data_IF_696088198213
#
_entry.id   IF_696088198213
#
_cell.length_a   1.000
_cell.length_b   1.000
_cell.length_c   1.000
_cell.angle_alpha   90.00
_cell.angle_beta   90.00
_cell.angle_gamma   90.00
#
_symmetry.space_group_name_H-M   'P 1'
#
loop_
_entity.id
_entity.type
_entity.pdbx_description
1 polymer ?
#
# COMPACT_ATOMS: atom_id res chain seq x y z
N UNK A 1 31.62 -17.32 18.50
CA UNK A 1 30.52 -18.33 18.88
C UNK A 1 29.63 -17.85 17.70
N UNK A 2 29.26 -17.06 16.73
CA UNK A 2 28.62 -16.21 16.08
C UNK A 2 28.32 -16.08 14.72
N UNK A 3 28.82 -16.61 14.06
CA UNK A 3 28.36 -16.33 12.41
C UNK A 3 28.18 -17.32 11.70
N UNK A 4 28.52 -18.75 12.06
CA UNK A 4 27.19 -19.84 11.56
C UNK A 4 26.38 -19.52 12.32
N UNK A 5 25.62 -19.11 12.87
CA UNK A 5 24.40 -18.80 13.66
C UNK A 5 23.53 -17.58 12.65
N UNK A 6 24.27 -16.72 12.40
CA UNK A 6 23.93 -15.66 11.03
C UNK A 6 23.47 -16.52 9.70
N UNK A 7 24.85 -17.72 9.49
CA UNK A 7 24.30 -18.01 8.44
C UNK A 7 23.46 -19.22 8.48
N UNK A 8 23.26 -19.77 9.09
CA UNK A 8 22.43 -20.59 9.83
C UNK A 8 20.68 -20.08 9.62
N UNK A 9 20.87 -18.91 10.29
CA UNK A 9 19.44 -17.90 10.46
C UNK A 9 19.48 -17.45 9.28
N UNK A 10 20.10 -17.22 8.26
CA UNK A 10 19.96 -16.74 6.87
C UNK A 10 19.31 -18.08 5.76
N UNK A 11 19.49 -19.34 6.47
CA UNK A 11 19.14 -20.76 5.89
C UNK A 11 18.09 -20.76 5.91
N UNK A 12 17.17 -19.97 6.22
CA UNK A 12 15.51 -20.19 5.97
C UNK A 12 14.93 -18.34 5.80
N UNK A 13 15.20 -17.30 5.31
CA UNK A 13 14.79 -16.24 6.01
C UNK A 13 13.23 -15.86 5.54
N UNK A 14 12.87 -15.73 6.39
CA UNK A 14 11.21 -15.42 6.63
C UNK A 14 10.62 -13.93 5.92
N UNK A 15 9.96 -13.50 4.80
CA UNK A 15 9.92 -12.21 4.56
C UNK A 15 7.85 -12.45 4.62
N UNK A 16 7.95 -11.41 5.29
CA UNK A 16 6.27 -10.80 5.39
C UNK A 16 6.55 -9.42 4.28
N UNK A 17 5.06 -9.45 3.49
CA UNK A 17 4.73 -7.83 2.81
C UNK A 17 3.89 -6.97 3.99
N UNK A 18 4.09 -6.02 3.69
CA UNK A 18 3.34 -4.69 4.14
C UNK A 18 3.05 -4.18 3.14
N UNK A 19 1.66 -3.81 3.08
CA UNK A 19 1.10 -2.94 1.70
C UNK A 19 0.70 -1.33 2.17
N UNK A 20 0.93 -0.36 2.19
CA UNK A 20 -0.38 0.70 2.01
C UNK A 20 -0.95 0.79 0.78
N UNK A 21 -1.93 0.23 0.64
CA UNK A 21 -2.64 0.32 -0.16
C UNK A 21 -2.85 1.89 -1.09
N UNK A 22 -3.09 2.73 -0.48
CA UNK A 22 -3.30 4.00 -1.35
C UNK A 22 -2.30 4.32 -1.55
N UNK A 23 -1.07 4.32 -0.33
CA UNK A 23 0.02 4.93 -1.28
C UNK A 23 0.71 4.36 -2.46
N UNK A 24 0.62 3.08 -2.32
CA UNK A 24 0.88 2.06 -3.44
C UNK A 24 0.28 2.22 -4.73
N UNK A 25 -1.45 2.45 -4.81
CA UNK A 25 -2.12 2.70 -6.29
C UNK A 25 -1.64 3.93 -6.34
N UNK A 26 -1.61 5.59 -5.69
CA UNK A 26 -1.70 6.42 -6.19
C UNK A 26 -0.16 6.53 -6.99
N UNK A 27 0.75 6.03 -6.11
CA UNK A 27 2.31 6.33 -7.10
C UNK A 27 2.37 5.30 -7.98
N UNK A 28 1.40 4.50 -8.42
CA UNK A 28 1.94 4.03 -9.72
C UNK A 28 0.89 4.63 -10.91
N UNK A 29 -0.15 4.96 -10.29
CA UNK A 29 -1.11 5.48 -11.24
C UNK A 29 -0.38 6.85 -12.27
N UNK A 30 0.28 7.31 -10.87
CA UNK A 30 1.22 8.89 -11.06
C UNK A 30 2.59 8.23 -12.46
N UNK A 31 3.05 7.29 -11.75
CA UNK A 31 4.09 7.17 -12.47
C UNK A 31 3.80 6.46 -13.97
N UNK A 32 2.58 5.93 -14.25
CA UNK A 32 2.15 5.18 -15.35
C UNK A 32 1.42 6.40 -16.11
N UNK A 33 0.64 7.33 -15.54
CA UNK A 33 -0.13 8.86 -16.37
C UNK A 33 1.24 9.66 -17.08
N UNK A 34 2.36 9.47 -16.11
CA UNK A 34 3.66 10.08 -16.79
C UNK A 34 4.46 9.73 -17.88
N UNK A 35 4.25 8.47 -17.87
CA UNK A 35 5.24 7.13 -18.71
C UNK A 35 4.39 6.72 -20.09
N UNK A 36 3.12 7.16 -19.79
CA UNK A 36 1.59 7.19 -21.07
C UNK A 36 1.57 8.36 -21.45
N UNK A 37 1.58 9.76 -20.84
CA UNK A 37 0.79 11.28 -21.15
C UNK A 37 -0.50 10.55 -21.11
N UNK A 38 -0.72 10.03 -20.73
CA UNK A 38 -2.42 9.69 -20.28
C UNK A 38 -2.66 10.39 -18.51
N UNK A 39 -3.69 11.44 -18.79
CA UNK A 39 -4.11 11.90 -17.05
C UNK A 39 -5.00 10.48 -16.49
N UNK A 40 -5.11 10.24 -15.63
CA UNK A 40 -5.46 10.01 -14.19
C UNK A 40 -5.82 8.36 -14.48
N UNK A 41 -5.01 7.78 -15.35
CA UNK A 41 -4.24 6.17 -15.45
C UNK A 41 -4.31 5.22 -14.06
N UNK A 42 -4.88 4.61 -14.47
CA UNK A 42 -5.09 3.21 -13.49
C UNK A 42 -5.12 2.18 -13.48
N UNK A 43 -3.51 1.92 -12.64
CA UNK A 43 -2.75 0.66 -12.82
C UNK A 43 -3.49 -0.46 -12.16
N UNK A 44 -4.17 -1.72 -12.92
CA UNK A 44 -4.47 -2.65 -12.62
C UNK A 44 -3.17 -3.73 -12.06
N UNK A 45 -3.34 -3.95 -10.38
CA UNK A 45 -2.25 -4.23 -9.83
C UNK A 45 -2.89 -5.98 -9.91
N UNK A 46 -2.44 -6.89 -10.44
CA UNK A 46 -2.93 -8.43 -10.12
C UNK A 46 -1.74 -8.85 -8.70
N UNK A 47 -2.93 -8.64 -7.96
CA UNK A 47 -2.78 -9.08 -6.33
C UNK A 47 -2.93 -10.40 -5.98
N UNK A 48 -2.75 -11.47 -6.90
CA UNK A 48 -2.89 -12.73 -7.14
C UNK A 48 -0.94 -12.91 -7.01
N UNK A 49 -0.64 -12.17 -8.18
CA UNK A 49 1.15 -12.40 -7.65
C UNK A 49 2.17 -11.82 -7.48
N UNK A 50 1.25 -9.86 -7.18
CA UNK A 50 1.81 -9.29 -6.48
C UNK A 50 2.94 -9.55 -5.44
N UNK A 51 2.29 -9.82 -4.45
CA UNK A 51 3.36 -10.23 -3.06
C UNK A 51 4.43 -11.23 -3.66
N UNK A 52 3.86 -12.08 -3.95
CA UNK A 52 5.20 -13.43 -4.07
C UNK A 52 6.49 -12.81 -5.03
N UNK A 53 5.69 -11.92 -6.03
CA UNK A 53 6.77 -11.12 -6.57
C UNK A 53 7.69 -10.22 -5.83
N UNK A 54 7.34 -9.16 -5.21
CA UNK A 54 7.94 -8.39 -4.29
C UNK A 54 8.54 -9.19 -3.28
N UNK A 55 7.88 -10.08 -2.58
CA UNK A 55 9.00 -10.99 -1.91
C UNK A 55 10.46 -11.90 -2.35
N UNK A 56 10.13 -11.83 -3.75
CA UNK A 56 11.23 -12.53 -4.25
C UNK A 56 12.21 -11.43 -5.10
N UNK A 57 11.81 -10.45 -5.20
CA UNK A 57 12.70 -9.08 -5.50
C UNK A 57 13.29 -8.57 -4.39
N UNK A 58 12.70 -8.70 -3.08
CA UNK A 58 13.29 -8.32 -2.06
C UNK A 58 14.16 -9.29 -1.66
N UNK A 59 14.24 -10.25 -1.87
CA UNK A 59 15.18 -11.64 -1.84
C UNK A 59 16.57 -11.70 -2.39
N UNK A 60 16.05 -11.35 -3.70
CA UNK A 60 17.40 -10.89 -4.95
C UNK A 60 18.02 -9.49 -4.53
N UNK A 61 17.49 -8.90 -3.79
CA UNK A 61 18.00 -7.22 -3.66
C UNK A 61 18.74 -7.33 -2.51
N UNK A 62 18.12 -8.05 -1.22
CA UNK A 62 19.17 -8.34 0.16
C UNK A 62 20.14 -9.65 -0.19
N UNK A 63 20.28 -10.62 -1.24
CA UNK A 63 20.62 -11.35 -1.57
C UNK A 63 20.79 -12.45 -1.09
N UNK A 64 19.64 -12.74 -0.58
CA UNK A 64 18.92 -14.11 -0.02
C UNK A 64 18.38 -15.34 -1.28
N UNK A 65 19.17 -16.32 -0.54
CA UNK A 65 19.03 -17.40 -1.93
C UNK A 65 17.64 -18.34 -1.23
N UNK A 66 17.57 -18.51 -0.10
CA UNK A 66 16.47 -19.41 0.49
C UNK A 66 15.70 -18.38 1.34
N UNK A 67 14.21 -18.49 1.35
CA UNK A 67 13.13 -17.59 1.87
C UNK A 67 11.95 -18.21 2.03
N UNK A 68 11.06 -18.09 2.73
CA UNK A 68 10.07 -18.34 3.02
C UNK A 68 8.88 -17.22 2.60
N UNK A 69 7.73 -17.08 1.59
CA UNK A 69 6.61 -16.22 2.31
C UNK A 69 5.69 -16.32 3.10
N UNK A 70 5.81 -15.14 4.11
CA UNK A 70 4.82 -15.55 5.69
C UNK A 70 3.18 -14.97 4.68
N UNK A 71 3.41 -14.34 3.85
CA UNK A 71 1.96 -13.65 3.75
C UNK A 71 2.10 -11.87 3.88
N UNK A 72 0.80 -11.40 3.23
CA UNK A 72 1.28 -10.15 3.04
C UNK A 72 -0.41 -9.30 3.74
N UNK A 73 0.04 -8.62 4.45
CA UNK A 73 -1.40 -7.76 4.82
C UNK A 73 -0.95 -6.14 4.47
N UNK A 74 -2.09 -5.82 3.88
CA UNK A 74 -2.48 -5.03 3.00
C UNK A 74 -3.34 -3.68 4.04
N UNK A 75 -2.94 -2.47 4.17
CA UNK A 75 -3.67 -1.67 5.21
C UNK A 75 -4.38 -0.75 4.16
N UNK A 76 -5.47 -0.66 4.58
CA UNK A 76 -6.05 0.22 3.40
C UNK A 76 -7.17 1.14 4.44
N UNK A 77 -7.70 2.34 3.44
CA UNK A 77 -8.99 3.21 4.64
C UNK A 77 -10.06 3.14 3.70
N UNK A 78 -11.41 3.40 4.02
CA UNK A 78 -12.40 3.63 3.01
C UNK A 78 -13.04 4.60 3.35
N UNK A 79 -13.85 5.37 2.68
CA UNK A 79 -14.37 6.85 2.97
C UNK A 79 -15.92 6.05 2.93
N UNK A 80 -16.76 6.70 3.55
CA UNK A 80 -18.73 6.52 4.07
C UNK A 80 -19.21 6.67 3.26
N UNK A 81 -18.88 7.29 2.00
CA UNK A 81 -19.50 7.54 0.19
C UNK A 81 -19.70 6.47 0.00
N UNK A 82 -20.43 6.33 -1.55
CA UNK A 82 -20.89 4.93 -2.40
C UNK A 82 -19.95 4.40 -2.88
N UNK A 83 -18.76 5.10 -3.30
CA UNK A 83 -17.23 4.44 -3.86
C UNK A 83 -16.63 3.99 -2.63
N UNK A 84 -16.66 4.37 -1.85
CA UNK A 84 -15.83 4.02 -0.56
C UNK A 84 -16.31 2.89 0.15
N UNK A 85 -17.50 2.43 0.02
CA UNK A 85 -18.39 1.67 0.35
C UNK A 85 -17.93 0.78 -0.35
N UNK A 86 -18.13 0.41 -1.94
CA UNK A 86 -17.75 -0.35 -2.74
C UNK A 86 -16.25 -0.69 -2.63
N UNK A 87 -15.49 0.18 -3.01
CA UNK A 87 -14.32 -0.23 -2.44
C UNK A 87 -14.11 -1.30 -1.05
N UNK A 88 -14.69 -0.77 0.09
CA UNK A 88 -14.46 -1.84 1.45
C UNK A 88 -15.21 -2.64 1.08
N UNK A 89 -15.74 -2.95 0.39
CA UNK A 89 -16.98 -4.68 0.31
C UNK A 89 -15.93 -5.65 -0.84
N UNK A 90 -15.24 -4.53 -1.84
CA UNK A 90 -14.02 -5.37 -2.22
C UNK A 90 -13.05 -5.93 -1.47
N UNK A 91 -12.42 -4.65 -0.78
CA UNK A 91 -11.25 -5.31 0.09
C UNK A 91 -11.22 -6.35 1.19
N UNK A 92 -12.62 -5.93 1.28
CA UNK A 92 -12.94 -7.31 2.63
C UNK A 92 -13.49 -8.51 2.54
N UNK A 93 -14.16 -8.56 0.61
CA UNK A 93 -14.71 -10.15 0.54
C UNK A 93 -13.95 -10.48 -0.71
N UNK A 94 -12.96 -9.40 -1.53
CA UNK A 94 -12.36 -10.46 -2.65
C UNK A 94 -10.96 -10.26 -2.66
N UNK A 95 -10.18 -9.16 -2.05
CA UNK A 95 -8.84 -8.84 -1.32
C UNK A 95 -8.37 -9.99 -0.27
N UNK A 96 -9.01 -9.88 0.57
CA UNK A 96 -8.62 -10.75 1.78
C UNK A 96 -9.30 -12.08 1.91
N UNK A 97 -9.75 -12.40 0.83
CA UNK A 97 -9.56 -14.02 0.47
C UNK A 97 -8.83 -14.84 -0.30
N UNK A 98 -7.84 -13.98 -0.89
CA UNK A 98 -6.30 -13.94 -1.42
C UNK A 98 -5.57 -14.89 -0.73
N UNK A 99 -5.07 -16.10 -1.28
CA UNK A 99 -3.88 -16.94 -0.38
C UNK A 99 -3.28 -15.92 0.27
N UNK A 100 -2.67 -16.43 1.13
CA UNK A 100 -2.15 -15.07 1.81
C UNK A 100 -1.86 -13.66 1.80
N UNK A 101 -3.07 -13.03 1.93
CA UNK A 101 -3.30 -12.02 1.74
C UNK A 101 -4.17 -11.86 3.70
N UNK A 102 -3.48 -10.95 3.57
CA UNK A 102 -4.72 -10.40 5.23
C UNK A 102 -4.98 -8.94 4.94
N UNK A 103 -6.48 -8.13 4.91
CA UNK A 103 -6.39 -6.94 4.41
C UNK A 103 -7.16 -6.62 6.22
N UNK A 104 -6.22 -4.85 5.97
CA UNK A 104 -6.90 -4.18 7.65
C UNK A 104 -7.29 -2.78 6.61
N UNK A 105 -9.08 -2.72 6.91
CA UNK A 105 -9.38 -1.95 6.24
C UNK A 105 -9.75 -0.78 7.30
N UNK A 106 -9.63 0.11 7.21
CA UNK A 106 -10.20 1.40 8.78
C UNK A 106 -11.04 2.19 7.51
N UNK A 107 -11.89 2.78 8.96
CA UNK A 107 -12.86 3.84 7.97
C UNK A 107 -11.91 5.01 8.15
N UNK A 108 -12.32 5.95 7.08
CA UNK A 108 -10.76 7.44 6.77
C UNK A 108 -11.78 8.12 7.55
N UNK A 109 -10.35 8.76 8.35
CA UNK A 109 -11.10 9.90 9.72
C UNK A 109 -10.77 10.79 9.09
N UNK A 110 -11.65 11.99 8.66
CA UNK A 110 -11.26 13.35 8.22
C UNK A 110 -10.17 14.20 8.95
N UNK A 111 -9.38 14.21 8.53
CA UNK A 111 -7.66 14.83 9.12
C UNK A 111 -8.92 16.00 9.73
N UNK A 112 -8.39 16.55 11.15
CA UNK A 112 -8.57 17.82 11.52
C UNK A 112 -7.46 18.77 10.93
N UNK A 113 -8.42 19.82 10.62
CA UNK A 113 -7.58 20.96 10.53
C UNK A 113 -6.49 21.28 11.61
N UNK A 114 -5.00 21.57 10.93
CA UNK A 114 -4.02 21.59 11.20
C UNK A 114 -4.24 23.32 12.18
N UNK A 115 -3.99 22.86 13.22
CA UNK A 115 -4.49 24.15 14.22
C UNK A 115 -2.42 24.65 14.38
N UNK A 116 -2.73 26.14 14.43
CA UNK A 116 -1.31 27.16 14.75
C UNK A 116 -1.24 27.15 16.04
N UNK A 117 -0.63 27.33 16.93
CA UNK A 117 -0.62 27.15 18.12
C UNK A 117 -0.52 28.74 18.57
N UNK A 118 -0.09 29.07 17.71
CA UNK A 118 0.58 30.79 17.91
C UNK A 118 -0.48 31.67 17.67
N UNK A 119 -1.36 31.27 16.21
CA UNK A 119 -2.57 32.28 16.07
C UNK A 119 -3.88 32.64 16.46
N UNK A 120 -3.89 30.35 17.09
CA UNK A 120 -5.24 29.87 16.94
C UNK A 120 -6.15 29.70 15.73
N UNK A 121 -5.39 30.22 14.40
CA UNK A 121 -6.49 30.18 13.50
C UNK A 121 -5.83 28.62 13.00
N UNK A 122 -6.75 28.36 11.54
CA UNK A 122 -6.53 27.21 10.88
C UNK A 122 -5.58 27.35 10.14
N UNK A 123 -4.61 26.66 10.11
CA UNK A 123 -3.56 26.34 8.96
C UNK A 123 -4.33 25.54 8.07
N UNK A 124 -4.50 25.82 6.57
CA UNK A 124 -4.37 25.16 5.72
C UNK A 124 -2.65 24.80 5.34
N UNK A 125 -2.34 23.78 5.39
CA UNK A 125 -1.08 23.40 5.01
C UNK A 125 -1.37 23.55 3.27
N UNK A 126 -0.36 24.22 3.00
CA UNK A 126 -0.02 24.54 2.03
C UNK A 126 0.42 23.09 0.91
N UNK A 127 -0.38 22.41 0.72
CA UNK A 127 -0.63 21.01 -0.14
C UNK A 127 -0.83 21.41 -1.34
N UNK A 128 0.51 21.11 -2.45
CA UNK A 128 -0.13 21.48 -3.42
C UNK A 128 -1.34 20.68 -4.12
N UNK A 129 -2.18 21.17 -4.55
CA UNK A 129 -3.71 20.85 -4.72
C UNK A 129 -3.25 19.83 -5.79
N UNK A 130 -3.50 18.14 -5.27
CA UNK A 130 -3.90 16.91 -5.87
C UNK A 130 -5.29 17.26 -6.45
N UNK A 131 -5.40 17.67 -7.86
CA UNK A 131 -6.76 17.60 -8.97
C UNK A 131 -7.38 16.18 -8.77
N UNK A 132 -7.87 15.99 -7.44
CA UNK A 132 -8.84 14.97 -7.30
C UNK A 132 -10.26 15.86 -8.40
N UNK A 133 -10.43 15.84 -9.49
CA UNK A 133 -10.94 16.43 -10.51
C UNK A 133 -12.54 14.77 -9.93
N UNK A 134 -13.67 15.74 -9.67
CA UNK A 134 -15.05 15.21 -9.15
C UNK A 134 -15.22 14.22 -10.86
N UNK A 135 -15.23 13.48 -11.22
CA UNK A 135 -16.09 12.25 -11.93
C UNK A 135 -17.50 13.09 -12.16
N UNK A 136 -18.43 13.67 -13.06
CA UNK A 136 -19.48 13.19 -13.14
C UNK A 136 -19.93 12.42 -14.51
#
# INVERSE_FOLDING_TARGET
MDAEAAVQALSRSRIKVFVDYWNLQLSINERVSEATGVPDSRFPIDWIKFPGWVAAKVAEVAGIDHFSYEGTIVYCSSDINPEGVKFRNWAENWLNRRPGIQVQCRARKPRSRLHCPTCNGNVIPAVRPVRIRSVA
#
